data_IF_464684738164
#
_entry.id   IF_464684738164
#
_cell.length_a   1.000
_cell.length_b   1.000
_cell.length_c   1.000
_cell.angle_alpha   90.00
_cell.angle_beta   90.00
_cell.angle_gamma   90.00
#
_symmetry.space_group_name_H-M   'P 1'
#
loop_
_entity.id
_entity.type
_entity.pdbx_description
1 polymer ?
#
# COMPACT_ATOMS: atom_id res chain seq x y z
N UNK A 1 9.48 12.54 -0.20
CA UNK A 1 9.77 12.25 0.93
C UNK A 1 8.59 12.11 1.79
N UNK A 2 7.76 10.88 2.47
CA UNK A 2 6.62 11.29 3.19
C UNK A 2 7.03 11.78 4.95
N UNK A 3 6.74 12.69 5.59
CA UNK A 3 7.02 12.71 7.06
C UNK A 3 6.09 12.58 8.22
N UNK A 4 7.01 12.13 9.42
CA UNK A 4 5.58 11.19 10.50
C UNK A 4 4.87 12.45 10.77
N UNK A 5 3.42 11.72 11.31
CA UNK A 5 2.39 12.59 11.34
C UNK A 5 1.87 13.17 9.62
N UNK A 6 2.04 12.94 8.29
CA UNK A 6 1.73 13.58 7.53
C UNK A 6 0.13 12.56 7.09
N UNK A 7 -0.37 13.09 6.77
CA UNK A 7 -1.72 12.79 6.49
C UNK A 7 -1.20 11.67 5.01
N UNK A 8 -1.36 10.42 5.19
CA UNK A 8 -1.31 9.25 4.11
C UNK A 8 -1.95 9.91 2.29
N UNK A 9 -1.34 10.14 1.98
CA UNK A 9 -1.52 10.19 0.09
C UNK A 9 -2.77 9.13 -0.54
N UNK A 10 -3.70 9.37 -0.85
CA UNK A 10 -4.71 8.51 -1.12
C UNK A 10 -3.64 7.64 -2.87
N UNK A 11 -4.29 6.48 -2.38
CA UNK A 11 -3.78 5.32 -3.49
C UNK A 11 -4.92 4.61 -3.82
N UNK A 12 -4.85 3.79 -5.37
CA UNK A 12 -5.60 3.21 -5.82
C UNK A 12 -4.57 2.02 -6.67
N UNK A 13 -4.34 0.35 -6.31
CA UNK A 13 -3.31 -0.02 -6.56
C UNK A 13 -3.72 -1.92 -7.07
N UNK A 14 -4.06 -2.74 -7.90
CA UNK A 14 -4.56 -3.29 -8.56
C UNK A 14 -3.47 -4.23 -7.12
N UNK A 15 -4.11 -4.91 -6.60
CA UNK A 15 -3.68 -6.45 -6.37
C UNK A 15 -3.52 -7.83 -7.06
N UNK A 16 -2.88 -8.76 -6.18
CA UNK A 16 -2.34 -9.60 -7.11
C UNK A 16 -3.50 -10.51 -8.03
N UNK A 17 -4.88 -10.19 -7.64
CA UNK A 17 -5.64 -10.89 -8.40
C UNK A 17 -6.32 -10.02 -9.32
N UNK A 18 -5.70 -8.94 -9.30
CA UNK A 18 -6.86 -7.55 -10.15
C UNK A 18 -7.35 -6.56 -9.53
N UNK A 19 -7.78 -7.07 -8.25
CA UNK A 19 -8.89 -6.43 -7.61
C UNK A 19 -7.93 -4.76 -7.11
N UNK A 20 -9.18 -3.98 -6.97
CA UNK A 20 -8.69 -2.13 -7.25
C UNK A 20 -8.53 -2.72 -5.14
N UNK A 21 -7.38 -1.72 -4.55
CA UNK A 21 -7.47 -1.69 -2.96
C UNK A 21 -7.14 0.12 -3.32
N UNK A 22 -8.27 0.38 -2.77
CA UNK A 22 -7.49 1.81 -1.99
C UNK A 22 -7.37 2.25 -0.45
N UNK A 23 -6.95 3.26 -0.58
CA UNK A 23 -6.82 3.74 0.93
C UNK A 23 -8.02 4.36 1.31
N UNK A 24 -9.39 4.56 1.06
CA UNK A 24 -10.33 5.21 1.15
C UNK A 24 -11.45 3.55 1.51
N UNK A 25 -11.37 2.56 0.90
CA UNK A 25 -11.38 1.10 1.29
C UNK A 25 -10.88 0.56 2.66
N UNK A 26 -9.70 1.18 3.23
CA UNK A 26 -8.82 0.83 4.22
C UNK A 26 -9.65 1.47 5.61
N UNK A 27 -10.20 2.30 5.50
CA UNK A 27 -10.62 3.35 6.54
C UNK A 27 -10.89 2.41 7.55
N UNK A 28 -10.89 2.93 8.91
CA UNK A 28 -11.12 2.24 10.10
C UNK A 28 -9.87 1.37 10.57
N UNK A 29 -9.09 1.20 9.88
CA UNK A 29 -8.01 0.14 10.28
C UNK A 29 -6.67 0.45 10.44
N UNK A 30 -5.80 -0.39 11.37
CA UNK A 30 -4.04 -0.09 10.46
C UNK A 30 -3.70 -0.74 9.73
N UNK A 31 -2.91 0.22 8.97
CA UNK A 31 -2.46 -0.13 7.61
C UNK A 31 -0.93 -0.16 7.77
N UNK A 32 -0.61 -1.04 7.24
CA UNK A 32 0.86 -1.23 6.98
C UNK A 32 1.40 -1.84 5.93
N UNK A 33 2.10 -0.54 4.86
CA UNK A 33 2.43 -0.73 3.51
C UNK A 33 3.49 -1.09 3.84
N UNK A 34 4.37 -2.24 3.00
CA UNK A 34 5.87 -2.49 2.62
C UNK A 34 5.57 -2.95 1.05
N UNK A 35 6.89 -3.13 1.07
CA UNK A 35 7.86 -3.32 -0.69
C UNK A 35 9.00 -4.16 -0.46
N UNK A 36 9.00 -4.41 -1.74
CA UNK A 36 10.36 -5.19 -2.46
C UNK A 36 10.74 -4.70 -3.80
N UNK A 37 12.38 -4.71 -3.86
CA UNK A 37 12.72 -4.38 -4.94
C UNK A 37 11.62 -5.46 -6.40
N UNK A 38 12.07 -6.70 -6.37
CA UNK A 38 11.78 -7.60 -6.94
C UNK A 38 10.93 -8.56 -6.85
N UNK A 39 9.94 -9.34 -7.48
CA UNK A 39 9.52 -9.98 -6.85
C UNK A 39 10.02 -11.92 -7.31
N UNK A 40 10.21 -13.10 -6.32
CA UNK A 40 10.07 -14.02 -6.84
C UNK A 40 11.99 -14.02 -6.60
N UNK A 41 12.54 -12.86 -6.45
CA UNK A 41 14.24 -12.99 -6.41
C UNK A 41 14.32 -14.05 -5.04
N UNK A 42 15.76 -14.69 -4.69
CA UNK A 42 16.08 -15.28 -3.74
C UNK A 42 17.14 -14.13 -2.77
N UNK A 43 16.48 -13.76 -1.62
CA UNK A 43 17.06 -12.88 -0.95
C UNK A 43 18.45 -13.33 -0.13
#
# INVERSE_FOLDING_TARGET
MLEVGTTAPGFAVSDQDGQVVTLESLRGHWVALWWYPLASTPG
#
